data_IF_800084734930
#
_entry.id   IF_800084734930
#
_cell.length_a   1.000
_cell.length_b   1.000
_cell.length_c   1.000
_cell.angle_alpha   90.00
_cell.angle_beta   90.00
_cell.angle_gamma   90.00
#
_symmetry.space_group_name_H-M   'P 1'
#
loop_
_entity.id
_entity.type
_entity.pdbx_description
1 polymer ?
#
# COMPACT_ATOMS: atom_id res chain seq x y z
N UNK A 1 29.28 14.16 -15.14
CA UNK A 1 28.57 14.21 -13.83
C UNK A 1 27.91 13.25 -13.96
N UNK A 2 27.93 12.08 -13.25
CA UNK A 2 27.01 11.17 -13.10
C UNK A 2 26.09 11.49 -11.68
N UNK A 3 25.07 12.27 -11.84
CA UNK A 3 24.20 12.09 -10.47
C UNK A 3 23.79 10.66 -9.96
N UNK A 4 24.28 10.11 -9.26
CA UNK A 4 23.48 9.30 -8.69
C UNK A 4 22.23 9.29 -9.04
N UNK A 5 21.94 8.14 -9.18
CA UNK A 5 20.34 7.88 -9.41
C UNK A 5 20.04 7.80 -7.74
N UNK A 6 19.55 8.92 -7.09
CA UNK A 6 19.87 8.93 -5.34
C UNK A 6 18.80 7.98 -5.13
N UNK A 7 19.52 6.78 -4.41
CA UNK A 7 18.70 5.32 -4.11
C UNK A 7 17.27 6.08 -2.69
N UNK A 8 16.80 7.10 -3.10
CA UNK A 8 15.48 7.98 -2.66
C UNK A 8 14.31 7.15 -3.41
N UNK A 9 14.56 6.50 -4.22
CA UNK A 9 12.92 6.09 -4.86
C UNK A 9 13.26 4.79 -4.07
N UNK A 10 12.14 3.70 -3.17
CA UNK A 10 12.19 2.55 -2.55
C UNK A 10 10.31 2.42 -2.81
N UNK A 11 10.61 1.15 -3.01
CA UNK A 11 9.05 0.55 -2.74
C UNK A 11 8.76 0.60 -1.65
N UNK A 12 7.12 0.81 -1.23
CA UNK A 12 6.60 0.27 -0.13
C UNK A 12 5.97 -1.35 0.00
N UNK A 13 6.62 -2.07 1.02
CA UNK A 13 5.86 -3.21 1.12
C UNK A 13 5.48 -3.55 2.47
N UNK A 14 3.91 -3.85 1.99
CA UNK A 14 3.14 -4.48 3.05
C UNK A 14 2.55 -5.68 2.75
N UNK A 15 1.53 -5.40 3.91
CA UNK A 15 0.47 -7.06 4.19
C UNK A 15 -0.92 -6.42 4.87
N UNK A 16 -1.91 -6.64 4.40
CA UNK A 16 -3.43 -6.16 4.59
C UNK A 16 -4.32 -7.40 5.23
N UNK A 17 -4.59 -7.40 6.48
CA UNK A 17 -5.07 -8.73 6.93
C UNK A 17 -6.46 -8.38 7.98
N UNK A 18 -7.42 -9.29 7.56
CA UNK A 18 -8.41 -8.82 8.73
C UNK A 18 -8.03 -8.95 10.33
N UNK A 19 -9.17 -8.40 11.13
CA UNK A 19 -9.11 -8.00 12.24
C UNK A 19 -9.10 -9.81 12.99
N UNK A 20 -9.55 -10.68 12.03
CA UNK A 20 -9.90 -12.14 12.83
C UNK A 20 -8.81 -12.48 12.34
N UNK A 21 -7.17 -11.97 11.67
CA UNK A 21 -6.04 -12.17 11.45
C UNK A 21 -5.73 -13.20 10.07
N UNK A 22 -7.02 -13.18 9.28
CA UNK A 22 -6.96 -13.99 7.56
C UNK A 22 -6.14 -12.82 6.96
N UNK A 23 -5.51 -13.47 5.89
CA UNK A 23 -5.57 -12.46 4.54
C UNK A 23 -5.96 -11.64 4.10
N UNK A 24 -6.19 -10.47 4.12
CA UNK A 24 -7.43 -9.77 2.91
C UNK A 24 -6.76 -9.24 1.49
N UNK A 25 -7.57 -10.27 0.52
CA UNK A 25 -6.88 -10.62 -0.46
C UNK A 25 -7.86 -9.23 -1.76
N UNK A 26 -7.53 -8.68 -2.87
CA UNK A 26 -8.04 -8.10 -3.42
C UNK A 26 -8.08 -6.28 -2.89
N UNK A 27 -7.63 -5.90 -1.96
CA UNK A 27 -8.03 -4.70 -1.69
C UNK A 27 -7.04 -3.99 -2.27
N UNK A 28 -7.63 -2.41 -2.71
CA UNK A 28 -7.08 -1.69 -3.44
C UNK A 28 -6.09 -0.51 -2.39
N UNK A 29 -5.03 -0.56 -2.42
CA UNK A 29 -4.48 0.50 -2.11
C UNK A 29 -3.84 1.63 -3.15
N UNK A 30 -4.17 2.77 -2.57
CA UNK A 30 -4.05 3.94 -3.36
C UNK A 30 -2.89 4.73 -2.18
N UNK A 31 -2.29 5.59 -3.31
CA UNK A 31 -1.42 6.25 -2.82
C UNK A 31 -1.87 7.50 -2.95
N UNK A 32 -1.26 9.03 -1.93
CA UNK A 32 -1.69 9.74 -2.25
C UNK A 32 -2.88 10.51 -2.71
N UNK A 33 -4.30 9.91 -2.03
CA UNK A 33 -5.62 10.16 -2.26
C UNK A 33 -5.77 9.50 -4.28
N UNK A 34 -4.71 9.27 -5.29
CA UNK A 34 -4.91 8.70 -6.82
C UNK A 34 -5.99 7.55 -6.75
N UNK A 35 -5.55 6.94 -7.99
CA UNK A 35 -6.60 5.89 -8.57
C UNK A 35 -5.44 4.48 -7.81
N UNK A 36 -6.52 3.62 -7.80
CA UNK A 36 -5.64 2.11 -7.21
C UNK A 36 -4.56 2.07 -8.05
N UNK A 37 -3.41 2.05 -6.88
CA UNK A 37 -2.20 2.36 -7.08
C UNK A 37 -1.58 0.46 -7.06
N UNK A 38 -2.09 -0.15 -6.25
CA UNK A 38 -1.51 -1.43 -6.05
C UNK A 38 -2.73 -2.63 -5.45
N UNK A 39 -3.17 -3.81 -6.09
CA UNK A 39 -3.98 -4.55 -5.22
C UNK A 39 -3.09 -5.71 -4.40
N UNK A 40 -3.72 -6.12 -3.42
CA UNK A 40 -3.30 -7.07 -2.62
C UNK A 40 -3.59 -8.50 -3.29
N UNK A 41 -2.36 -9.36 -2.95
CA UNK A 41 -2.40 -10.73 -3.31
C UNK A 41 -3.16 -11.45 -2.32
N UNK A 42 -3.40 -12.73 -2.65
CA UNK A 42 -3.71 -13.73 -2.15
C UNK A 42 -4.02 -14.14 -0.75
N UNK A 43 -2.66 -13.59 0.08
CA UNK A 43 -1.72 -14.02 1.13
C UNK A 43 -2.18 -12.05 2.22
N UNK A 44 -2.93 -11.41 1.37
CA UNK A 44 -2.84 -10.06 1.50
C UNK A 44 -1.66 -9.04 1.65
N UNK A 45 -0.90 -9.60 0.98
CA UNK A 45 0.69 -8.41 0.95
C UNK A 45 0.61 -7.85 -0.58
N UNK A 46 0.80 -6.33 -0.72
CA UNK A 46 1.45 -5.67 -1.24
C UNK A 46 2.71 -5.34 -1.51
N UNK A 47 3.15 -4.90 -2.95
CA UNK A 47 4.59 -3.88 -3.16
C UNK A 47 3.97 -3.11 -4.61
N UNK A 48 4.27 -1.63 -4.24
CA UNK A 48 4.22 -0.77 -4.77
C UNK A 48 5.26 -0.45 -5.70
N UNK A 49 5.42 0.20 -6.47
CA UNK A 49 6.24 0.51 -7.35
C UNK A 49 7.62 1.46 -6.34
N UNK A 50 8.30 2.03 -7.02
CA UNK A 50 9.46 2.76 -6.87
C UNK A 50 8.79 4.40 -6.46
N UNK A 51 8.85 4.85 -5.04
CA UNK A 51 8.00 5.74 -4.59
C UNK A 51 9.19 6.83 -4.09
N UNK A 52 9.10 8.17 -4.15
CA UNK A 52 9.43 8.51 -3.87
C UNK A 52 9.76 9.02 -2.33
N UNK A 53 10.91 9.21 -1.70
CA UNK A 53 11.79 8.88 -0.14
C UNK A 53 11.25 9.52 0.53
N UNK A 54 10.11 10.46 0.06
CA UNK A 54 9.05 10.93 1.40
C UNK A 54 7.78 10.87 1.99
N UNK A 55 7.32 11.09 2.99
CA UNK A 55 6.18 10.25 3.64
C UNK A 55 5.17 10.29 2.69
N UNK A 56 4.11 9.47 2.28
CA UNK A 56 3.19 9.16 1.33
C UNK A 56 2.33 8.32 2.84
N UNK A 57 1.01 9.28 2.21
CA UNK A 57 -0.19 8.47 2.70
C UNK A 57 -1.04 7.24 1.75
N UNK A 58 -1.43 6.19 2.53
CA UNK A 58 -1.77 4.91 1.93
C UNK A 58 -3.15 4.82 2.57
N UNK A 59 -4.19 4.83 1.34
CA UNK A 59 -5.64 4.36 1.87
C UNK A 59 -6.14 3.27 1.29
N UNK A 60 -6.13 2.49 2.20
CA UNK A 60 -6.95 0.95 2.03
C UNK A 60 -8.08 1.40 1.74
N UNK A 61 -8.58 0.36 0.41
CA UNK A 61 -10.13 0.73 0.06
C UNK A 61 -10.39 -1.09 0.49
N UNK A 62 -11.63 -1.46 0.75
CA UNK A 62 -12.45 -2.68 0.68
C UNK A 62 -12.20 -2.82 -0.18
N UNK A 63 -12.51 -4.48 -0.61
CA UNK A 63 -12.93 -5.65 -1.68
C UNK A 63 -13.38 -4.64 -3.25
N UNK A 64 -12.35 -4.69 -4.08
CA UNK A 64 -12.88 -4.27 -5.29
C UNK A 64 -13.62 -4.83 -6.36
N UNK A 65 -14.49 -4.87 -6.24
CA UNK A 65 -15.73 -5.94 -6.64
C UNK A 65 -16.09 -4.89 -7.73
N UNK A 66 -15.38 -4.24 -8.27
CA UNK A 66 -15.46 -3.50 -9.59
C UNK A 66 -16.15 -1.96 -9.30
N UNK A 67 -16.63 -1.46 -7.79
CA UNK A 67 -16.59 -0.18 -7.57
C UNK A 67 -16.08 0.05 -6.41
N UNK A 68 -14.51 0.94 -6.06
CA UNK A 68 -14.11 1.05 -5.24
C UNK A 68 -14.57 1.50 -3.91
N UNK A 69 -14.20 -0.03 -2.95
CA UNK A 69 -14.98 0.00 -1.96
C UNK A 69 -14.61 1.33 -0.71
N UNK A 70 -15.76 1.16 -0.02
CA UNK A 70 -15.12 2.44 1.41
C UNK A 70 -13.97 2.26 2.03
N UNK A 71 -13.34 3.61 1.74
CA UNK A 71 -12.15 3.53 2.87
C UNK A 71 -12.24 2.64 4.02
N UNK A 72 -11.04 1.89 4.62
CA UNK A 72 -11.36 0.99 5.61
C UNK A 72 -9.86 1.10 6.00
N UNK A 73 -8.80 1.58 6.01
CA UNK A 73 -7.75 1.69 6.82
C UNK A 73 -7.32 3.35 5.91
N UNK A 74 -6.65 4.13 6.60
CA UNK A 74 -5.23 4.79 5.96
C UNK A 74 -3.91 4.95 6.94
N UNK A 75 -2.98 4.82 6.27
CA UNK A 75 -1.78 4.81 6.70
C UNK A 75 -0.58 5.86 6.20
N UNK A 76 0.37 6.37 7.24
CA UNK A 76 1.00 7.41 6.79
C UNK A 76 2.53 6.62 7.02
N UNK A 77 2.95 6.37 5.58
CA UNK A 77 4.60 5.57 5.34
C UNK A 77 5.43 6.05 4.74
N UNK A 78 6.58 5.95 5.10
CA UNK A 78 7.98 6.53 4.21
C UNK A 78 8.52 5.67 2.99
N UNK A 79 8.52 5.70 1.70
CA UNK A 79 9.03 4.85 1.18
C UNK A 79 10.56 4.28 1.41
N UNK A 80 10.66 3.10 1.28
CA UNK A 80 12.03 2.43 1.92
C UNK A 80 11.95 2.16 3.10
N UNK A 81 10.81 2.29 3.95
CA UNK A 81 10.60 1.76 5.22
C UNK A 81 10.91 0.55 5.93
N UNK A 82 10.26 0.23 6.72
CA UNK A 82 9.95 -1.10 7.10
C UNK A 82 8.80 -1.66 5.99
N UNK A 83 8.53 -2.80 6.49
CA UNK A 83 7.32 -3.49 5.92
C UNK A 83 5.97 -3.15 6.61
N UNK A 84 4.90 -2.73 6.53
CA UNK A 84 3.82 -2.15 6.78
C UNK A 84 2.84 -3.19 7.04
N UNK A 85 1.96 -3.49 8.77
CA UNK A 85 0.77 -4.55 8.38
C UNK A 85 -0.26 -3.31 8.49
N UNK A 86 -0.88 -3.40 8.13
CA UNK A 86 -2.89 -3.05 8.06
C UNK A 86 -3.79 -3.72 8.63
N UNK A 87 -4.37 -3.71 9.04
CA UNK A 87 -5.33 -4.72 9.90
C UNK A 87 -6.96 -3.90 9.20
N UNK A 88 -7.85 -4.35 8.63
CA UNK A 88 -9.04 -4.14 8.16
C UNK A 88 -10.00 -4.95 8.86
N UNK A 89 -11.44 -4.09 9.34
CA UNK A 89 -12.56 -4.66 9.41
C UNK A 89 -12.60 -6.07 8.94
#
# INVERSE_FOLDING_TARGET
MSHPIQSNEAPITGRVQHANGSPAPHYCVILTGGPCAVTTDASGNFTTSFLPGFAITLVIKGAFDGTDGPVVATQTVTAGGPPINVTVP
#
